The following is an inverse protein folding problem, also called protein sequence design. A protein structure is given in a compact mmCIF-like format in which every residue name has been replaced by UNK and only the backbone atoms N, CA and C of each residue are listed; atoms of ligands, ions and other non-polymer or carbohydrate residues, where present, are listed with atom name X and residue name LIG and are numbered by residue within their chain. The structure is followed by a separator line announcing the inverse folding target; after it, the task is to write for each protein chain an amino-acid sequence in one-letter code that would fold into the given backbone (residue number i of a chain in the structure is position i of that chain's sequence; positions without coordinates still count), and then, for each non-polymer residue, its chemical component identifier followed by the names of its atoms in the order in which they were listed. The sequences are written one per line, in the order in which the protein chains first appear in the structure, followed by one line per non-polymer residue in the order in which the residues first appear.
data_IF_873511214787
#
_entry.id   IF_873511214787
#
_cell.length_a   1.000
_cell.length_b   1.000
_cell.length_c   1.000
_cell.angle_alpha   90.00
_cell.angle_beta   90.00
_cell.angle_gamma   90.00
#
_symmetry.space_group_name_H-M   'P 1'
#
loop_
_entity.id
_entity.type
_entity.pdbx_description
1 polymer ?
#
# COMPACT_ATOMS: atom_id res chain seq x y z
N UNK A 1 4.74 30.70 -8.68
CA UNK A 1 5.29 30.73 -7.46
C UNK A 1 4.33 29.57 -7.34
N UNK A 2 4.68 28.20 -7.03
CA UNK A 2 4.21 27.05 -6.65
C UNK A 2 4.52 26.46 -5.42
N UNK A 3 3.47 25.57 -4.43
CA UNK A 3 3.70 25.57 -3.38
C UNK A 3 5.05 24.20 -3.25
N UNK A 4 5.79 24.26 -1.87
CA UNK A 4 7.10 24.25 -1.78
C UNK A 4 6.25 22.32 -1.79
N UNK A 5 5.36 22.05 -1.37
CA UNK A 5 5.16 20.34 -1.60
C UNK A 5 4.93 19.85 -2.89
N UNK A 6 3.98 20.91 -3.73
CA UNK A 6 4.07 20.58 -5.36
C UNK A 6 5.39 20.06 -5.53
N UNK A 7 6.28 20.79 -5.66
CA UNK A 7 7.65 20.93 -6.03
C UNK A 7 8.40 19.97 -5.95
N UNK A 8 8.19 19.24 -4.40
CA UNK A 8 8.84 17.62 -4.05
C UNK A 8 8.47 16.50 -4.70
N UNK A 9 6.91 16.89 -4.93
CA UNK A 9 6.38 15.81 -5.49
C UNK A 9 6.54 15.53 -7.14
N UNK A 10 6.45 16.68 -7.71
CA UNK A 10 7.09 16.78 -9.44
C UNK A 10 8.61 16.33 -9.03
N UNK A 11 9.36 16.40 -8.41
CA UNK A 11 10.82 16.13 -8.48
C UNK A 11 10.83 14.23 -7.46
N UNK A 12 9.41 13.79 -7.17
CA UNK A 12 9.55 11.98 -6.65
C UNK A 12 8.41 11.68 -7.59
N UNK A 13 8.05 12.04 -8.73
CA UNK A 13 7.33 11.62 -9.85
C UNK A 13 7.88 10.33 -9.79
N UNK A 14 7.15 8.87 -9.55
CA UNK A 14 6.96 8.16 -10.17
C UNK A 14 7.45 7.29 -11.47
N UNK A 15 8.45 6.47 -12.04
CA UNK A 15 8.63 5.97 -12.98
C UNK A 15 7.44 4.74 -13.14
N UNK A 16 6.97 4.36 -12.14
CA UNK A 16 5.43 3.67 -12.42
C UNK A 16 5.46 3.06 -10.99
N UNK A 17 3.68 2.87 -10.98
CA UNK A 17 3.69 2.16 -9.27
C UNK A 17 3.01 0.52 -9.99
N UNK A 18 3.33 0.04 -8.98
CA UNK A 18 2.71 -1.90 -9.03
C UNK A 18 1.98 -2.06 -8.05
N UNK A 19 1.05 -2.79 -8.21
CA UNK A 19 0.25 -2.80 -7.37
C UNK A 19 -0.56 -4.13 -7.36
N UNK A 20 -1.23 -5.04 -6.26
CA UNK A 20 -1.81 -6.41 -6.21
C UNK A 20 -2.67 -6.50 -5.34
N UNK A 21 -3.60 -7.15 -5.54
CA UNK A 21 -4.91 -7.27 -4.56
C UNK A 21 -4.38 -8.13 -3.36
N UNK A 22 -4.46 -8.01 -2.39
CA UNK A 22 -4.23 -9.16 -1.47
C UNK A 22 -5.50 -9.31 -0.09
N UNK A 23 -6.08 -10.30 0.19
CA UNK A 23 -7.28 -10.51 0.86
C UNK A 23 -6.81 -11.86 1.93
N UNK A 24 -7.44 -11.69 2.57
CA UNK A 24 -7.31 -12.74 3.54
C UNK A 24 -8.87 -12.96 4.74
N UNK A 25 -8.83 -14.27 4.64
CA UNK A 25 -9.73 -14.84 5.80
C UNK A 25 -9.40 -15.64 6.72
N UNK A 26 -10.16 -15.73 7.83
CA UNK A 26 -9.65 -16.54 9.33
C UNK A 26 -8.48 -16.09 9.23
N UNK A 27 -7.75 -17.10 9.89
CA UNK A 27 -6.36 -17.45 10.07
C UNK A 27 -5.75 -17.18 9.40
N UNK A 28 -4.60 -15.98 9.42
CA UNK A 28 -3.71 -16.20 8.57
C UNK A 28 -2.57 -15.16 8.77
N UNK A 29 -1.82 -15.41 8.13
CA UNK A 29 -0.27 -13.93 8.33
C UNK A 29 0.77 -14.55 7.08
N UNK A 30 1.32 -13.17 6.70
CA UNK A 30 2.28 -13.16 5.27
C UNK A 30 3.05 -12.22 5.64
N UNK A 31 4.50 -12.81 5.75
CA UNK A 31 5.65 -11.80 5.99
C UNK A 31 6.40 -11.91 4.49
N UNK A 32 6.84 -10.49 4.60
CA UNK A 32 7.38 -10.11 3.39
C UNK A 32 8.80 -9.83 4.00
N UNK A 33 10.03 -10.40 3.44
CA UNK A 33 10.96 -10.18 3.21
C UNK A 33 11.80 -8.38 2.94
N UNK A 34 12.64 -7.84 3.79
CA UNK A 34 13.05 -6.13 2.73
C UNK A 34 12.69 -6.15 1.72
N UNK A 35 12.28 -4.61 1.31
CA UNK A 35 12.31 -4.23 -0.45
C UNK A 35 13.42 -3.55 -0.95
N UNK A 36 13.79 -3.04 0.48
CA UNK A 36 13.87 -1.52 0.11
C UNK A 36 13.91 -0.06 -0.68
N UNK A 37 13.04 -0.49 -1.35
CA UNK A 37 11.68 0.61 -2.55
C UNK A 37 10.58 0.88 -1.20
N UNK A 38 9.98 2.37 -1.87
CA UNK A 38 8.92 2.57 -1.12
C UNK A 38 7.40 1.53 -1.80
N UNK A 39 7.15 1.34 -0.88
CA UNK A 39 5.82 0.35 -0.42
C UNK A 39 4.65 1.01 0.16
N UNK A 40 3.58 0.57 -0.33
CA UNK A 40 2.05 0.91 0.11
C UNK A 40 1.16 -0.19 0.22
N UNK A 41 0.33 0.09 1.30
CA UNK A 41 -1.15 -0.71 1.03
C UNK A 41 -1.89 0.27 1.39
N UNK A 42 -3.46 -0.43 0.39
CA UNK A 42 -4.55 1.04 0.95
C UNK A 42 -5.56 -0.58 0.96
N UNK A 43 -6.02 -0.19 2.37
CA UNK A 43 -7.09 -0.99 2.88
C UNK A 43 -8.86 -0.83 1.84
N UNK A 44 -9.67 -2.09 1.29
CA UNK A 44 -10.54 -1.26 0.48
C UNK A 44 -11.63 -1.65 1.54
N UNK A 45 -11.21 -2.99 1.88
CA UNK A 45 -12.72 -3.88 2.88
C UNK A 45 -11.84 -4.76 4.12
N UNK A 46 -13.06 -4.33 4.97
CA UNK A 46 -12.26 -4.99 6.37
C UNK A 46 -11.39 -4.31 7.06
N UNK A 47 -10.40 -5.14 7.85
CA UNK A 47 -9.31 -4.46 8.36
C UNK A 47 -8.43 -5.68 8.59
N UNK A 48 -6.97 -5.43 9.27
CA UNK A 48 -5.94 -6.15 9.44
C UNK A 48 -4.81 -5.34 9.91
N UNK A 49 -3.78 -6.65 10.76
CA UNK A 49 -2.96 -5.89 11.48
C UNK A 49 -1.79 -6.17 10.64
N UNK A 50 -1.07 -4.69 10.78
CA UNK A 50 0.27 -4.66 10.13
C UNK A 50 1.28 -4.40 11.32
N UNK A 51 2.56 -5.38 10.96
CA UNK A 51 3.81 -5.08 12.37
C UNK A 51 4.58 -4.89 11.17
N UNK A 52 6.07 -3.86 11.52
CA UNK A 52 7.18 -3.65 10.61
C UNK A 52 7.76 -3.86 11.79
N UNK A 53 8.65 -4.68 11.24
CA UNK A 53 10.05 -4.79 11.92
C UNK A 53 10.38 -3.95 13.09
N UNK A 54 10.42 -3.64 14.30
CA UNK A 54 10.98 -2.99 15.43
C UNK A 54 9.86 -1.47 16.01
N UNK A 55 9.24 -2.42 15.20
CA UNK A 55 6.95 -1.26 15.67
C UNK A 55 6.33 -1.62 16.20
N UNK A 56 5.77 -1.34 16.89
CA UNK A 56 4.45 -1.77 17.11
C UNK A 56 3.55 -2.36 16.48
N UNK A 57 2.38 -3.12 16.79
CA UNK A 57 1.88 -3.31 15.50
C UNK A 57 0.21 -2.48 15.43
N UNK A 58 0.34 -2.22 14.40
CA UNK A 58 -1.06 -1.43 13.64
C UNK A 58 -2.08 -2.13 13.11
N UNK A 59 -3.49 -1.56 13.63
CA UNK A 59 -4.67 -2.17 12.90
C UNK A 59 -4.60 -1.14 12.00
N UNK A 60 -5.06 -1.62 10.73
CA UNK A 60 -5.32 -0.87 9.42
C UNK A 60 -6.65 -1.14 8.97
N UNK A 61 -7.54 -0.02 9.05
CA UNK A 61 -9.30 -0.35 8.52
C UNK A 61 -9.20 0.13 7.15
N UNK A 62 -10.75 -0.30 6.35
CA UNK A 62 -11.45 0.47 5.24
C UNK A 62 -11.03 1.92 4.90
N UNK A 63 -11.03 2.11 4.25
CA UNK A 63 -10.00 4.02 3.27
C UNK A 63 -8.68 3.94 4.03
N UNK A 64 -7.78 2.97 5.20
CA UNK A 64 -6.64 3.63 5.33
C UNK A 64 -5.94 3.21 4.23
N UNK A 65 -4.52 4.12 4.31
CA UNK A 65 -3.13 4.41 3.32
C UNK A 65 -1.94 4.09 4.24
N UNK A 66 -1.37 3.39 3.91
CA UNK A 66 -0.10 2.61 4.51
C UNK A 66 1.32 3.05 3.46
N UNK A 67 2.25 3.94 4.00
CA UNK A 67 3.21 4.17 2.58
C UNK A 67 4.99 3.71 4.01
N UNK A 68 5.44 2.89 3.43
CA UNK A 68 6.44 2.26 4.04
C UNK A 68 7.56 3.30 3.28
N UNK A 69 8.59 4.23 3.28
CA UNK A 69 9.27 4.81 2.56
C UNK A 69 10.40 3.88 2.09
N UNK A 70 11.07 2.70 3.13
CA UNK A 70 11.92 1.83 2.75
C UNK A 70 11.41 0.47 2.59
N UNK A 71 10.11 0.04 3.06
CA UNK A 71 9.69 -0.94 3.05
C UNK A 71 11.07 -2.03 3.95
N UNK A 72 10.69 -1.97 5.36
CA UNK A 72 11.72 -3.29 6.15
C UNK A 72 10.77 -4.30 5.69
N UNK A 73 11.72 -5.69 6.35
CA UNK A 73 10.18 -6.48 6.52
C UNK A 73 9.50 -6.33 7.43
N UNK A 74 8.32 -6.59 6.98
CA UNK A 74 6.78 -6.77 7.85
C UNK A 74 5.64 -7.62 7.43
N UNK A 75 4.85 -7.89 8.54
CA UNK A 75 4.05 -9.06 8.93
C UNK A 75 2.61 -8.14 8.61
N UNK A 76 1.65 -8.91 7.35
CA UNK A 76 0.58 -8.49 7.35
C UNK A 76 -0.64 -9.72 7.83
N UNK A 77 -1.31 -9.64 8.59
CA UNK A 77 -2.24 -10.99 9.46
C UNK A 77 -3.65 -10.13 9.48
N UNK A 78 -4.32 -11.20 9.47
CA UNK A 78 -5.37 -11.33 10.35
C UNK A 78 -5.43 -11.18 11.80
N UNK A 79 -6.55 -11.25 12.48
CA UNK A 79 -6.49 -11.23 14.29
C UNK A 79 -6.57 -12.44 14.93
N UNK A 80 -6.73 -13.70 14.12
CA UNK A 80 -6.94 -14.92 14.71
C UNK A 80 -4.83 -15.46 14.56
N UNK A 81 -3.92 -15.89 15.40
CA UNK A 81 -3.42 -16.50 15.01
C UNK A 81 -2.73 -17.44 14.13
N UNK A 82 -2.04 -17.58 13.41
CA UNK A 82 -1.26 -17.98 12.43
C UNK A 82 -0.35 -17.94 11.77
N UNK A 83 0.51 -19.19 11.55
CA UNK A 83 1.73 -19.30 11.41
C UNK A 83 2.28 -18.45 9.74
N UNK A 84 3.24 -17.64 9.72
CA UNK A 84 3.32 -16.64 8.88
C UNK A 84 3.41 -17.38 7.49
N UNK A 85 3.04 -17.29 6.07
CA UNK A 85 3.71 -17.66 4.87
C UNK A 85 4.47 -16.58 4.80
N UNK A 86 6.07 -16.50 3.95
CA UNK A 86 6.76 -15.83 3.27
C UNK A 86 6.88 -16.20 2.47
N UNK A 87 6.68 -14.49 1.57
CA UNK A 87 6.76 -13.95 0.58
C UNK A 87 7.68 -13.06 0.40
N UNK A 88 8.81 -13.66 -1.10
CA UNK A 88 9.61 -12.79 -1.73
C UNK A 88 8.76 -11.89 -2.69
N UNK A 89 9.30 -10.13 -2.29
CA UNK A 89 8.62 -9.22 -2.67
C UNK A 89 9.06 -9.24 -4.20
N UNK A 90 9.86 -9.71 -4.63
CA UNK A 90 11.11 -10.18 -6.13
C UNK A 90 10.53 -10.92 -6.99
N UNK A 91 9.52 -12.08 -6.11
CA UNK A 91 8.99 -12.90 -6.79
C UNK A 91 7.57 -13.03 -6.91
N UNK A 92 7.16 -11.62 -6.47
CA UNK A 92 5.57 -11.37 -7.07
C UNK A 92 5.16 -11.93 -8.19
N UNK A 93 4.28 -12.40 -8.63
CA UNK A 93 3.52 -12.25 -10.15
C UNK A 93 3.51 -10.97 -10.35
N UNK A 94 4.08 -9.93 -11.38
CA UNK A 94 2.92 -8.96 -11.93
C UNK A 94 1.86 -9.23 -12.66
N UNK A 95 1.08 -8.33 -12.58
CA UNK A 95 -0.36 -8.06 -13.07
C UNK A 95 -1.31 -8.41 -11.95
N UNK A 96 -2.58 -8.57 -12.51
CA UNK A 96 -3.60 -8.41 -11.68
C UNK A 96 -4.15 -9.49 -10.88
N UNK A 97 -3.46 -10.28 -10.13
CA UNK A 97 -3.99 -11.55 -9.35
C UNK A 97 -4.25 -11.14 -8.10
N UNK A 98 -5.35 -11.38 -7.03
CA UNK A 98 -5.34 -11.58 -6.03
C UNK A 98 -4.59 -12.67 -5.11
N UNK A 99 -4.04 -12.43 -4.10
CA UNK A 99 -3.23 -13.22 -3.46
C UNK A 99 -3.90 -13.24 -2.07
N UNK A 100 -4.55 -14.43 -1.86
CA UNK A 100 -6.17 -14.98 -1.10
C UNK A 100 -5.00 -15.71 0.19
N UNK A 101 -5.35 -15.30 1.12
CA UNK A 101 -4.42 -16.35 2.37
C UNK A 101 -5.56 -16.26 3.58
N UNK A 102 -5.24 -17.88 3.81
CA UNK A 102 -5.96 -18.00 4.76
C UNK A 102 -7.41 -19.05 4.65
N UNK A 103 -8.09 -18.89 4.42
CA UNK A 103 -9.53 -20.15 4.37
C UNK A 103 -10.16 -19.14 2.84
N UNK A 104 -9.79 -20.47 1.65
CA UNK A 104 -9.58 -19.83 0.12
C UNK A 104 -11.41 -19.70 -0.28
N UNK A 105 -12.33 -20.20 0.72
CA UNK A 105 -14.01 -20.35 0.32
C UNK A 105 -14.65 -19.10 0.83
N UNK A 106 -15.89 -18.47 0.40
CA UNK A 106 -16.47 -17.75 1.03
C UNK A 106 -15.96 -15.98 0.89
N UNK A 107 -16.32 -15.12 1.04
CA UNK A 107 -16.00 -13.82 0.86
C UNK A 107 -14.79 -13.31 1.76
N UNK A 108 -13.71 -12.67 1.87
CA UNK A 108 -12.52 -12.25 2.43
C UNK A 108 -12.95 -11.37 3.44
N UNK A 109 -12.55 -11.53 4.68
CA UNK A 109 -12.56 -10.61 5.63
C UNK A 109 -11.86 -9.01 5.62
N UNK A 110 -10.79 -9.63 4.84
CA UNK A 110 -10.47 -8.25 4.06
C UNK A 110 -9.73 -8.14 2.84
N UNK A 111 -9.88 -7.02 2.04
CA UNK A 111 -9.62 -6.98 1.07
C UNK A 111 -8.51 -5.90 1.13
N UNK A 112 -7.29 -5.67 0.49
CA UNK A 112 -6.17 -4.48 0.17
C UNK A 112 -5.36 -4.42 -1.19
N UNK A 113 -5.17 -3.30 -1.57
CA UNK A 113 -4.36 -3.01 -2.66
C UNK A 113 -2.77 -3.19 -2.03
N UNK A 114 -1.88 -3.81 -2.42
CA UNK A 114 -0.55 -3.52 -2.09
C UNK A 114 0.39 -4.07 -3.01
N UNK A 115 1.89 -2.46 -3.15
CA UNK A 115 2.38 -2.48 -4.25
C UNK A 115 3.58 -1.39 -3.67
N UNK A 116 4.08 -1.00 -4.88
CA UNK A 116 5.23 -0.06 -4.76
C UNK A 116 5.06 1.04 -5.90
N UNK A 117 6.27 1.85 -5.65
CA UNK A 117 6.33 2.91 -6.22
C UNK A 117 7.79 2.88 -7.10
N UNK A 118 8.31 2.90 -8.11
CA UNK A 118 9.18 3.00 -8.94
C UNK A 118 9.91 3.90 -9.15
N UNK A 119 10.40 4.71 -8.02
CA UNK A 119 11.73 5.46 -7.96
C UNK A 119 12.82 5.01 -8.99
N UNK A 120 13.70 6.38 -9.43
CA UNK A 120 15.14 6.69 -9.30
C UNK A 120 15.79 6.60 -7.69
N UNK A 121 16.82 5.88 -7.57
CA UNK A 121 17.37 5.53 -6.54
C UNK A 121 17.87 6.74 -5.94
N UNK A 122 18.14 8.23 -6.36
CA UNK A 122 17.57 9.19 -5.88
C UNK A 122 16.44 9.54 -5.26
N UNK A 123 15.58 9.66 -6.47
CA UNK A 123 14.09 10.01 -5.22
C UNK A 123 13.66 9.25 -4.15
N UNK A 124 14.04 7.61 -4.26
CA UNK A 124 13.74 6.79 -3.01
C UNK A 124 14.56 7.34 -1.98
N UNK A 125 15.48 8.14 -2.55
CA UNK A 125 16.55 8.64 -0.97
C UNK A 125 16.20 9.93 -0.50
N UNK A 126 15.42 10.39 -1.03
CA UNK A 126 14.74 11.37 -1.15
C UNK A 126 13.59 11.54 -0.31
N UNK A 127 13.01 10.60 -0.64
CA UNK A 127 11.38 9.98 0.22
C UNK A 127 11.69 9.95 1.45
N UNK A 128 12.93 8.89 1.77
CA UNK A 128 13.18 8.08 2.99
C UNK A 128 13.39 9.17 3.41
N UNK A 129 13.97 10.32 3.25
CA UNK A 129 14.50 11.30 4.16
C UNK A 129 13.95 12.08 4.75
N UNK A 130 12.46 12.32 4.06
CA UNK A 130 11.79 13.41 3.94
C UNK A 130 10.61 12.35 5.39
N UNK A 131 10.57 11.36 5.51
CA UNK A 131 9.11 10.89 5.75
C UNK A 131 9.59 9.89 6.95
N UNK A 132 9.07 9.75 7.97
CA UNK A 132 9.17 8.26 8.65
C UNK A 132 9.18 7.09 8.48
N UNK A 133 9.49 6.47 8.59
CA UNK A 133 9.46 4.59 8.74
C UNK A 133 8.14 4.79 8.25
N UNK A 134 7.11 4.97 9.01
CA UNK A 134 5.80 4.21 8.40
C UNK A 134 4.84 5.53 8.55
N UNK A 135 4.23 6.03 7.11
CA UNK A 135 3.47 6.81 7.57
C UNK A 135 1.92 6.52 7.06
N UNK A 136 0.93 6.56 8.13
CA UNK A 136 -0.34 5.36 8.64
C UNK A 136 -1.63 6.91 8.30
N UNK A 137 -2.24 7.00 7.34
CA UNK A 137 -2.69 8.41 6.72
C UNK A 137 -4.12 7.73 7.01
N UNK A 138 -4.79 8.04 7.98
CA UNK A 138 -6.65 7.50 8.26
C UNK A 138 -7.17 8.84 8.72
N UNK A 139 -8.56 9.09 8.31
CA UNK A 139 -10.07 9.51 9.00
C UNK A 139 -10.11 10.65 8.23
N UNK A 140 -9.79 10.64 6.79
CA UNK A 140 -9.87 11.66 5.70
C UNK A 140 -11.14 11.31 5.44
N UNK A 141 -11.96 11.96 5.15
CA UNK A 141 -12.71 12.20 3.89
C UNK A 141 -12.57 12.16 2.29
N UNK A 142 -11.71 12.67 2.26
CA UNK A 142 -10.77 13.02 0.76
C UNK A 142 -10.18 11.28 0.91
N UNK A 143 -9.25 11.09 1.19
CA UNK A 143 -8.84 9.62 1.74
C UNK A 143 -9.78 8.68 1.44
N UNK A 144 -10.41 8.53 1.86
CA UNK A 144 -11.81 7.30 1.82
C UNK A 144 -12.01 7.30 0.28
N UNK A 145 -12.58 8.59 -0.17
CA UNK A 145 -13.21 8.79 -1.72
C UNK A 145 -12.16 8.54 -2.59
N UNK A 146 -10.49 8.65 -2.09
CA UNK A 146 -9.53 8.46 -3.27
C UNK A 146 -9.68 6.64 -3.41
N UNK A 147 -9.46 5.99 -1.94
CA UNK A 147 -9.40 4.22 -1.81
C UNK A 147 -10.30 4.18 -2.45
N UNK A 148 -11.68 4.90 -2.56
CA UNK A 148 -13.09 3.69 -2.88
C UNK A 148 -12.87 3.95 -4.83
N UNK A 149 -12.52 4.92 -5.29
CA UNK A 149 -12.00 4.86 -6.74
C UNK A 149 -10.84 4.25 -7.18
N UNK A 150 -9.81 4.12 -6.12
CA UNK A 150 -8.97 2.84 -6.57
C UNK A 150 -9.60 1.12 -6.52
N UNK A 151 -10.48 1.16 -5.88
CA UNK A 151 -10.78 -0.12 -5.78
C UNK A 151 -12.02 -0.14 -7.10
N UNK A 152 -12.49 0.85 -7.18
CA UNK A 152 -13.85 0.91 -8.39
C UNK A 152 -12.59 0.81 -9.67
N UNK A 153 -12.04 1.33 -9.83
CA UNK A 153 -10.46 1.22 -11.04
C UNK A 153 -10.11 0.22 -11.20
N UNK A 154 -10.01 -0.82 -10.09
CA UNK A 154 -9.09 -2.15 -10.15
C UNK A 154 -9.96 -3.05 -10.75
N UNK A 155 -11.28 -2.77 -9.99
CA UNK A 155 -12.22 -4.12 -10.47
C UNK A 155 -12.68 -3.66 -11.92
N UNK A 156 -12.91 -2.76 -12.58
CA UNK A 156 -13.64 -2.23 -13.86
C UNK A 156 -12.70 -2.92 -14.93
N UNK A 157 -11.18 -2.71 -14.97
CA UNK A 157 -10.57 -2.89 -15.76
C UNK A 157 -11.06 -2.75 -17.07
N UNK A 158 -11.30 -1.38 -17.34
CA UNK A 158 -11.79 -0.67 -18.45
C UNK A 158 -10.23 -0.28 -19.62
N UNK A 159 -10.40 -0.22 -20.51
CA UNK A 159 -9.21 0.72 -21.48
C UNK A 159 -9.00 2.00 -20.51
N UNK A 160 -7.31 2.04 -20.23
CA UNK A 160 -7.06 3.51 -19.55
C UNK A 160 -6.97 3.03 -17.99
N UNK A 161 -7.99 2.08 -16.94
CA UNK A 161 -7.62 1.77 -16.04
C UNK A 161 -6.25 1.97 -15.54
N UNK A 162 -5.29 1.35 -16.20
CA UNK A 162 -3.54 1.27 -15.87
C UNK A 162 -3.28 2.40 -15.11
N UNK A 163 -3.56 3.36 -16.14
CA UNK A 163 -3.44 5.27 -15.91
C UNK A 163 -3.84 5.47 -15.03
N UNK A 164 -5.18 5.71 -15.13
CA UNK A 164 -6.00 6.07 -13.54
C UNK A 164 -5.59 5.70 -12.50
N UNK A 165 -5.13 4.23 -12.37
CA UNK A 165 -5.39 3.69 -10.95
C UNK A 165 -3.67 4.18 -10.67
N UNK A 166 -2.41 4.61 -11.49
CA UNK A 166 -1.33 4.81 -11.23
C UNK A 166 -1.20 6.77 -10.63
N UNK A 167 -2.55 7.45 -11.42
CA UNK A 167 -3.00 8.49 -11.08
C UNK A 167 -3.09 8.51 -9.87
N UNK A 168 -4.54 8.14 -9.53
CA UNK A 168 -4.75 8.12 -7.68
C UNK A 168 -4.36 7.74 -7.07
N UNK A 169 -3.05 6.59 -6.85
CA UNK A 169 -1.99 6.13 -6.00
C UNK A 169 -0.85 6.84 -5.84
N UNK A 170 -0.64 7.90 -6.83
CA UNK A 170 -0.08 9.19 -6.36
C UNK A 170 0.01 10.07 -5.84
N UNK A 171 -1.84 10.67 -6.26
CA UNK A 171 -2.99 11.07 -5.62
C UNK A 171 -2.98 11.00 -3.87
N UNK A 172 -2.72 9.60 -3.47
CA UNK A 172 -2.11 9.31 -2.21
C UNK A 172 -0.89 9.21 -1.73
N UNK A 173 0.33 9.19 -2.43
CA UNK A 173 0.86 9.47 -1.81
C UNK A 173 1.04 11.09 -1.37
N UNK A 174 0.76 12.26 -2.11
CA UNK A 174 0.39 13.44 -1.86
C UNK A 174 -0.16 13.64 -0.73
N UNK A 175 -1.27 12.86 -0.45
CA UNK A 175 -2.47 13.11 0.93
C UNK A 175 -1.30 12.48 2.18
N UNK A 176 -0.47 11.13 1.88
CA UNK A 176 0.54 10.99 2.75
C UNK A 176 1.33 12.19 3.49
N UNK A 177 1.95 12.80 2.15
CA UNK A 177 3.06 13.55 2.71
C UNK A 177 2.35 15.04 3.14
N UNK A 178 0.83 15.39 3.15
CA UNK A 178 0.35 16.30 3.16
C UNK A 178 0.15 16.07 4.97
N UNK A 179 -0.26 14.45 4.94
CA UNK A 179 -0.31 14.32 6.75
C UNK A 179 0.69 14.52 7.78
N UNK A 180 2.05 14.41 7.26
CA UNK A 180 3.11 14.29 7.62
C UNK A 180 3.95 15.97 7.94
N UNK A 181 2.87 16.61 7.31
CA UNK A 181 3.46 18.21 7.25
C UNK A 181 3.41 18.84 8.10
#
# INVERSE_FOLDING_TARGET
MGDPLSDVVQLLHPRSVFANVISGKGAWAVRYADYGLPGFCIVLEGSARLTVDGHAAITLGAGDFVLLPTTPPFTLSGFEPAPPVFIDPERVPGGRGELRHGEQDGPADMRSLGGAFLFDTKQAGLLASLLPTIVHVRGSQRLMQLVQMVGEEYDAQQPGSDYLLSRLVEMLLVEAMRWTS
#
